data_IF_838155985601
#
_entry.id   IF_838155985601
#
_cell.length_a   1.000
_cell.length_b   1.000
_cell.length_c   1.000
_cell.angle_alpha   90.00
_cell.angle_beta   90.00
_cell.angle_gamma   90.00
#
_symmetry.space_group_name_H-M   'P 1'
#
loop_
_entity.id
_entity.type
_entity.pdbx_description
1 polymer ?
#
# COMPACT_ATOMS: atom_id res chain seq x y z
N UNK A 1 -9.85 20.65 -4.56
CA UNK A 1 -10.00 21.16 -5.85
C UNK A 1 -10.19 20.14 -7.49
N UNK A 2 -11.26 20.33 -7.83
CA UNK A 2 -11.37 19.39 -9.20
C UNK A 2 -10.21 19.37 -10.01
N UNK A 3 -10.03 18.08 -10.67
CA UNK A 3 -9.07 17.78 -10.94
C UNK A 3 -8.37 19.04 -12.27
N UNK A 4 -9.81 18.95 -13.36
CA UNK A 4 -10.29 19.63 -14.59
C UNK A 4 -9.57 21.08 -14.21
N UNK A 5 -9.34 21.62 -12.80
CA UNK A 5 -8.81 22.97 -12.98
C UNK A 5 -7.66 23.47 -12.11
N UNK A 6 -6.88 22.06 -12.52
CA UNK A 6 -5.33 21.89 -11.57
C UNK A 6 -5.05 22.66 -12.22
N UNK A 7 -3.87 23.32 -12.25
CA UNK A 7 -2.69 24.06 -12.84
C UNK A 7 -1.62 22.80 -13.32
N UNK A 8 -1.32 21.81 -12.39
CA UNK A 8 -0.99 20.57 -12.14
C UNK A 8 -1.31 19.68 -13.73
N UNK A 9 -2.47 19.63 -13.97
CA UNK A 9 -3.22 18.80 -14.93
C UNK A 9 -2.63 18.92 -16.23
N UNK A 10 -2.19 20.53 -16.59
CA UNK A 10 -1.89 20.91 -17.72
C UNK A 10 -0.44 21.17 -18.07
N UNK A 11 0.73 21.18 -16.98
CA UNK A 11 1.63 20.68 -16.90
C UNK A 11 2.82 19.55 -16.72
N UNK A 12 1.71 18.75 -16.27
CA UNK A 12 1.54 17.00 -16.47
C UNK A 12 1.34 16.85 -17.80
N UNK A 13 1.06 17.38 -18.67
CA UNK A 13 0.99 17.02 -20.15
C UNK A 13 2.31 17.37 -21.05
N UNK A 14 2.70 18.17 -20.73
CA UNK A 14 3.96 18.62 -21.75
C UNK A 14 4.83 18.13 -21.10
N UNK A 15 6.23 17.99 -21.58
CA UNK A 15 7.97 17.54 -21.30
C UNK A 15 8.47 18.31 -20.79
N UNK A 16 7.94 19.71 -20.81
CA UNK A 16 8.87 21.04 -20.38
C UNK A 16 8.22 21.64 -19.18
N UNK A 17 8.59 22.58 -18.41
CA UNK A 17 8.25 22.94 -17.43
C UNK A 17 7.01 24.11 -18.07
N UNK A 18 6.35 24.16 -17.51
CA UNK A 18 4.98 25.04 -17.62
C UNK A 18 5.22 26.30 -16.74
N UNK A 19 5.44 27.63 -17.01
CA UNK A 19 5.73 28.89 -16.55
C UNK A 19 5.27 29.61 -16.61
N UNK A 20 3.83 29.93 -16.54
CA UNK A 20 2.87 31.42 -16.02
C UNK A 20 3.16 32.51 -15.40
N UNK A 21 3.30 33.65 -16.00
CA UNK A 21 4.19 34.84 -15.14
C UNK A 21 2.81 35.36 -14.81
N UNK A 22 1.81 35.35 -15.52
CA UNK A 22 0.09 36.16 -15.05
C UNK A 22 -1.23 35.06 -15.90
N UNK A 23 -1.24 34.28 -14.79
CA UNK A 23 -2.50 33.82 -14.88
C UNK A 23 -4.22 34.32 -15.77
N UNK A 24 -4.06 35.59 -15.04
CA UNK A 24 -4.89 36.65 -15.86
C UNK A 24 -4.71 37.06 -17.20
N UNK A 25 -3.72 36.82 -17.78
CA UNK A 25 -3.34 37.32 -18.53
C UNK A 25 -3.01 36.34 -19.62
N UNK A 26 -2.95 35.26 -19.21
CA UNK A 26 -2.66 33.50 -20.06
C UNK A 26 -3.93 32.95 -20.51
N UNK A 27 -4.47 33.56 -21.75
CA UNK A 27 -5.34 32.71 -22.28
C UNK A 27 -6.21 31.51 -21.57
N UNK A 28 -5.11 30.57 -21.61
CA UNK A 28 -5.07 29.03 -20.79
C UNK A 28 -5.79 29.06 -19.98
N UNK A 29 -5.57 30.04 -18.92
CA UNK A 29 -6.07 30.07 -17.36
C UNK A 29 -7.24 31.44 -16.99
N UNK A 30 -6.91 32.09 -17.57
CA UNK A 30 -7.61 33.49 -17.48
C UNK A 30 -9.33 33.53 -17.01
N UNK A 31 -10.05 32.16 -17.31
CA UNK A 31 -11.35 31.95 -16.79
C UNK A 31 -11.47 31.04 -16.22
N UNK A 32 -10.12 30.54 -15.23
CA UNK A 32 -10.03 29.61 -14.56
C UNK A 32 -10.07 29.69 -12.94
N UNK A 33 -11.58 29.02 -12.56
CA UNK A 33 -12.06 29.33 -10.75
C UNK A 33 -10.85 29.47 -10.18
N UNK A 34 -9.52 29.24 -10.16
CA UNK A 34 -8.32 29.55 -9.16
C UNK A 34 -8.22 30.60 -9.32
N UNK A 35 -7.91 31.65 -10.42
CA UNK A 35 -7.70 32.59 -11.30
C UNK A 35 -8.59 33.63 -10.73
N UNK A 36 -9.88 33.09 -11.06
CA UNK A 36 -10.68 34.17 -11.10
C UNK A 36 -11.54 34.89 -9.85
N UNK A 37 -11.52 33.65 -8.90
CA UNK A 37 -11.96 33.11 -7.25
C UNK A 37 -10.59 32.95 -6.78
N UNK A 38 -11.06 32.74 -5.29
CA UNK A 38 -10.00 32.19 -4.81
C UNK A 38 -9.61 31.01 -4.86
N UNK A 39 -7.92 31.11 -4.89
CA UNK A 39 -7.36 31.65 -4.01
C UNK A 39 -6.70 33.44 -4.68
N UNK A 40 -6.73 33.36 -5.94
CA UNK A 40 -6.67 34.27 -7.25
C UNK A 40 -5.08 33.72 -7.46
N UNK A 41 -4.70 33.14 -7.94
CA UNK A 41 -3.89 32.26 -8.26
C UNK A 41 -3.19 33.46 -9.72
N UNK A 42 -1.88 34.16 -9.30
CA UNK A 42 -1.56 35.07 -10.56
C UNK A 42 -0.48 34.43 -11.24
N UNK A 43 0.72 34.05 -10.63
CA UNK A 43 1.65 32.80 -11.21
C UNK A 43 1.58 31.53 -10.41
N UNK A 44 2.28 31.17 -11.45
CA UNK A 44 2.68 29.58 -11.68
C UNK A 44 3.77 29.04 -11.86
N UNK A 45 4.35 28.16 -11.67
CA UNK A 45 5.42 27.36 -12.30
C UNK A 45 5.82 25.94 -11.75
N UNK A 46 5.22 25.46 -12.92
CA UNK A 46 5.28 23.26 -12.75
C UNK A 46 6.21 23.13 -13.49
N UNK A 47 6.47 22.44 -12.66
CA UNK A 47 7.84 21.30 -13.25
C UNK A 47 7.31 19.79 -13.00
N UNK A 48 7.39 19.20 -14.47
CA UNK A 48 7.15 18.03 -14.48
C UNK A 48 8.11 16.58 -13.72
N UNK A 49 7.47 15.96 -12.61
CA UNK A 49 8.48 14.90 -12.44
C UNK A 49 8.03 13.55 -13.30
N UNK A 50 9.27 13.45 -13.97
CA UNK A 50 9.09 12.57 -14.61
C UNK A 50 10.19 11.21 -14.60
N UNK A 51 10.17 10.13 -14.87
CA UNK A 51 10.80 9.12 -14.41
C UNK A 51 11.72 8.86 -15.44
N UNK A 52 12.58 7.83 -15.36
CA UNK A 52 13.72 7.63 -16.27
C UNK A 52 13.07 6.67 -17.76
N UNK A 53 11.91 6.09 -17.77
CA UNK A 53 10.71 5.80 -18.25
C UNK A 53 9.87 6.51 -19.46
N UNK A 54 9.94 7.70 -18.41
CA UNK A 54 9.39 9.01 -19.29
C UNK A 54 7.48 9.19 -18.65
N UNK A 55 7.83 8.32 -17.45
CA UNK A 55 6.43 8.36 -17.03
C UNK A 55 5.91 9.77 -15.93
N UNK A 56 4.87 10.54 -16.16
CA UNK A 56 4.52 11.24 -15.44
C UNK A 56 4.04 11.54 -13.92
N UNK A 57 4.63 11.29 -13.06
CA UNK A 57 4.11 11.07 -11.52
C UNK A 57 3.36 12.15 -11.06
N UNK A 58 3.70 12.96 -11.35
CA UNK A 58 3.05 14.90 -10.90
C UNK A 58 3.60 15.61 -11.72
N UNK A 59 3.71 16.91 -10.95
CA UNK A 59 4.38 18.18 -11.03
C UNK A 59 4.60 18.65 -10.02
N UNK A 60 5.99 19.10 -9.25
CA UNK A 60 6.59 20.08 -8.23
C UNK A 60 6.33 21.28 -8.97
N UNK A 61 5.12 22.22 -7.79
CA UNK A 61 4.98 23.66 -8.53
C UNK A 61 5.16 24.83 -7.64
N UNK A 62 5.19 25.87 -8.32
CA UNK A 62 5.56 26.91 -7.81
C UNK A 62 4.01 27.85 -7.86
N UNK A 63 3.46 28.57 -6.53
CA UNK A 63 2.10 29.26 -6.80
C UNK A 63 2.52 30.71 -6.18
N UNK A 64 1.91 31.50 -6.77
CA UNK A 64 1.66 32.99 -5.87
C UNK A 64 0.50 33.66 -6.11
N UNK A 65 0.20 34.79 -5.55
CA UNK A 65 -0.82 35.63 -5.62
C UNK A 65 -0.67 36.98 -6.76
N UNK A 66 0.61 37.19 -7.04
CA UNK A 66 1.24 37.87 -7.43
C UNK A 66 1.78 37.84 -9.12
N UNK A 67 1.83 38.44 -9.70
CA UNK A 67 2.54 37.61 -11.42
C UNK A 67 3.80 37.70 -10.63
N UNK A 68 4.63 36.72 -11.15
CA UNK A 68 6.21 36.59 -10.95
C UNK A 68 6.83 35.86 -12.35
N UNK A 69 8.50 35.37 -11.82
CA UNK A 69 9.27 35.04 -12.91
C UNK A 69 9.96 34.27 -11.94
N UNK A 70 10.72 33.08 -12.74
CA UNK A 70 11.93 31.99 -12.37
C UNK A 70 13.25 32.88 -13.33
N UNK A 71 14.19 33.14 -13.02
CA UNK A 71 15.45 33.51 -13.71
C UNK A 71 16.01 31.90 -14.10
N UNK A 72 17.07 31.67 -14.88
CA UNK A 72 17.09 30.70 -15.55
C UNK A 72 17.93 29.59 -14.27
N UNK A 73 18.83 30.25 -13.31
CA UNK A 73 19.48 29.36 -11.68
C UNK A 73 17.96 28.35 -11.04
N UNK A 74 17.06 29.49 -10.52
CA UNK A 74 15.73 29.16 -10.02
C UNK A 74 14.85 27.68 -10.61
N UNK A 75 15.25 28.26 -12.07
CA UNK A 75 14.49 26.94 -13.54
C UNK A 75 15.33 26.17 -13.26
N UNK A 76 16.99 26.02 -13.09
CA UNK A 76 17.87 24.63 -13.16
C UNK A 76 17.73 24.23 -11.72
N UNK A 77 17.60 24.75 -10.40
CA UNK A 77 17.30 24.31 -9.23
C UNK A 77 15.91 23.81 -8.95
N UNK A 78 15.06 24.09 -9.46
CA UNK A 78 13.94 23.39 -9.71
C UNK A 78 13.59 22.31 -10.78
N UNK A 79 14.41 22.07 -11.75
CA UNK A 79 14.48 20.97 -12.39
C UNK A 79 15.15 19.78 -11.47
N UNK A 80 16.20 20.29 -11.17
CA UNK A 80 17.22 19.29 -9.98
C UNK A 80 16.31 18.60 -8.71
N UNK A 81 15.65 19.69 -7.98
CA UNK A 81 14.71 18.81 -7.25
C UNK A 81 13.45 18.21 -7.90
N UNK A 82 13.29 18.50 -8.58
CA UNK A 82 12.19 17.55 -9.49
C UNK A 82 12.63 15.87 -9.62
N UNK A 83 14.05 16.23 -10.55
CA UNK A 83 14.58 14.84 -10.36
C UNK A 83 14.89 14.09 -9.24
N UNK A 84 15.22 14.73 -8.18
CA UNK A 84 15.55 14.07 -6.65
C UNK A 84 14.47 13.50 -5.70
N UNK A 85 12.85 14.62 -6.43
CA UNK A 85 11.87 14.01 -5.65
C UNK A 85 11.37 12.35 -6.34
N UNK A 86 11.27 12.51 -7.65
CA UNK A 86 11.38 11.31 -8.47
C UNK A 86 12.16 10.18 -8.04
N UNK A 87 13.78 10.40 -8.11
CA UNK A 87 14.56 9.28 -7.23
C UNK A 87 14.31 9.03 -5.93
N UNK A 88 13.69 9.46 -4.95
CA UNK A 88 13.02 9.58 -3.82
C UNK A 88 11.67 8.36 -4.22
N UNK A 89 10.80 9.06 -4.53
CA UNK A 89 9.45 8.25 -5.13
C UNK A 89 9.80 6.61 -5.67
N UNK A 90 10.91 7.04 -6.27
CA UNK A 90 11.37 5.18 -7.17
C UNK A 90 11.63 4.52 -5.68
N UNK A 91 12.82 5.09 -5.22
CA UNK A 91 13.69 4.21 -3.56
C UNK A 91 11.89 4.08 -3.13
N UNK A 92 10.97 4.96 -2.84
CA UNK A 92 9.98 4.48 -1.87
C UNK A 92 9.34 3.23 -2.30
N UNK A 93 8.80 3.26 -3.56
CA UNK A 93 8.45 2.19 -4.21
C UNK A 93 9.47 1.09 -4.12
N UNK A 94 10.61 0.97 -4.79
CA UNK A 94 11.42 -0.51 -4.66
C UNK A 94 11.35 -0.95 -3.21
N UNK A 95 11.36 -0.07 -1.93
CA UNK A 95 11.27 -0.60 -0.88
C UNK A 95 10.09 -1.00 -0.62
N UNK A 96 8.84 -0.27 -0.81
CA UNK A 96 7.72 -1.04 -0.80
C UNK A 96 7.53 -2.52 -1.32
N UNK A 97 7.76 -2.58 -2.52
CA UNK A 97 7.92 -3.87 -3.17
C UNK A 97 8.56 -4.58 -2.63
N UNK A 98 9.81 -4.43 -2.45
CA UNK A 98 10.40 -5.49 -1.79
C UNK A 98 9.82 -5.88 0.01
N UNK A 99 9.04 -4.82 0.45
CA UNK A 99 8.51 -5.50 1.77
C UNK A 99 7.33 -6.17 1.32
N UNK A 100 7.01 -5.86 0.35
CA UNK A 100 5.30 -6.91 -0.25
C UNK A 100 5.54 -8.20 -0.63
N UNK A 101 7.30 -8.34 -1.36
CA UNK A 101 7.98 -9.50 -1.99
C UNK A 101 8.12 -10.53 -0.58
N UNK A 102 8.67 -9.64 0.22
CA UNK A 102 8.49 -10.05 1.67
C UNK A 102 7.73 -11.18 2.40
N UNK A 103 6.44 -10.17 2.30
CA UNK A 103 4.90 -10.46 2.91
C UNK A 103 4.64 -11.59 2.24
N UNK A 104 4.81 -11.70 1.18
CA UNK A 104 4.28 -12.58 0.33
C UNK A 104 4.73 -14.20 0.28
N UNK A 105 6.49 -14.04 0.45
CA UNK A 105 6.99 -15.00 1.08
C UNK A 105 6.98 -16.01 2.35
N UNK A 106 6.54 -14.95 3.29
CA UNK A 106 6.01 -14.96 4.70
C UNK A 106 4.21 -15.51 5.10
N UNK A 107 3.55 -14.53 3.51
CA UNK A 107 2.10 -15.28 3.62
C UNK A 107 2.16 -15.87 2.15
N UNK A 108 1.82 -17.39 2.81
CA UNK A 108 1.21 -18.22 2.16
C UNK A 108 0.48 -17.94 2.63
N UNK A 109 -1.02 -17.10 1.70
CA UNK A 109 -2.44 -16.30 2.14
C UNK A 109 -3.19 -17.87 2.04
N UNK A 110 -3.12 -18.78 2.90
CA UNK A 110 -3.27 -20.35 2.77
C UNK A 110 -5.42 -20.17 3.24
N UNK A 111 -6.06 -20.03 2.24
CA UNK A 111 -7.15 -20.45 2.04
C UNK A 111 -7.31 -21.95 1.87
N UNK A 112 -7.36 -22.62 2.90
CA UNK A 112 -7.78 -24.60 2.69
C UNK A 112 -8.85 -24.67 2.58
N UNK A 113 -9.33 -25.07 1.32
CA UNK A 113 -10.47 -25.99 1.06
C UNK A 113 -10.76 -26.63 2.14
N UNK A 114 -11.87 -26.62 2.75
CA UNK A 114 -12.40 -27.66 3.34
C UNK A 114 -13.45 -27.96 3.21
N UNK A 115 -13.62 -29.45 3.62
CA UNK A 115 -14.92 -30.23 3.02
C UNK A 115 -16.16 -29.65 4.23
N UNK A 116 -16.57 -29.42 3.31
CA UNK A 116 -18.15 -28.47 4.60
C UNK A 116 -18.78 -30.02 5.33
N UNK A 117 -18.79 -31.20 4.72
CA UNK A 117 -19.66 -32.27 6.00
C UNK A 117 -18.41 -32.55 6.45
N UNK A 118 -17.33 -33.03 6.22
CA UNK A 118 -16.14 -33.90 6.98
C UNK A 118 -15.37 -33.16 7.51
N UNK A 119 -15.33 -31.77 7.14
CA UNK A 119 -13.73 -30.99 7.47
C UNK A 119 -12.41 -31.31 7.31
N UNK A 120 -12.52 -31.86 6.55
CA UNK A 120 -11.10 -32.38 5.85
C UNK A 120 -10.60 -31.52 5.01
N UNK A 121 -8.91 -31.37 4.62
CA UNK A 121 -8.42 -30.33 4.03
C UNK A 121 -8.16 -30.82 2.65
N UNK A 122 -8.46 -30.11 1.40
CA UNK A 122 -7.93 -30.49 0.23
C UNK A 122 -6.64 -29.95 -0.02
N UNK A 123 -5.36 -30.92 -0.07
CA UNK A 123 -3.85 -30.75 -0.47
C UNK A 123 -4.02 -30.26 -2.10
N UNK A 124 -2.64 -29.22 -2.19
CA UNK A 124 -2.18 -29.48 -3.44
C UNK A 124 -2.65 -30.23 -4.81
N UNK A 125 -2.49 -31.69 -4.36
CA UNK A 125 -2.24 -32.39 -5.37
C UNK A 125 -3.95 -32.78 -5.72
N UNK A 126 -5.00 -32.22 -5.07
CA UNK A 126 -6.30 -32.61 -5.44
C UNK A 126 -6.79 -33.45 -4.17
N UNK A 127 -6.21 -34.17 -2.96
CA UNK A 127 -6.51 -35.34 -2.85
C UNK A 127 -6.94 -34.43 -1.11
N UNK A 128 -7.74 -35.28 -0.58
CA UNK A 128 -8.18 -35.00 0.26
C UNK A 128 -7.79 -35.40 1.55
N UNK A 129 -7.29 -35.15 2.76
CA UNK A 129 -6.80 -35.61 3.99
C UNK A 129 -7.20 -34.60 5.52
N UNK A 130 -6.95 -35.06 6.53
CA UNK A 130 -7.00 -34.68 7.85
C UNK A 130 -6.04 -33.56 7.60
N UNK A 131 -6.39 -32.13 8.54
CA UNK A 131 -6.00 -31.22 8.74
C UNK A 131 -4.52 -31.41 9.44
N UNK A 132 -4.62 -32.19 10.21
CA UNK A 132 -3.21 -32.43 11.00
C UNK A 132 -1.98 -32.83 10.05
N UNK A 133 -2.38 -33.93 9.41
CA UNK A 133 -1.73 -34.74 8.17
C UNK A 133 -1.32 -33.66 7.34
N UNK A 134 -2.28 -32.38 6.95
CA UNK A 134 -1.69 -31.75 6.15
C UNK A 134 -0.42 -30.64 6.93
N UNK A 135 -1.26 -30.38 7.73
CA UNK A 135 -0.27 -29.12 8.83
C UNK A 135 1.18 -30.01 8.80
N UNK A 136 1.05 -31.13 9.32
CA UNK A 136 2.64 -31.69 9.84
C UNK A 136 3.26 -31.66 7.93
N UNK A 137 2.78 -31.95 7.14
CA UNK A 137 3.77 -31.98 5.70
C UNK A 137 4.18 -30.54 5.47
N UNK A 138 3.06 -29.43 5.40
CA UNK A 138 3.52 -27.99 5.01
C UNK A 138 4.08 -26.97 5.78
N UNK A 139 4.25 -27.53 7.05
CA UNK A 139 4.99 -26.71 7.91
C UNK A 139 5.69 -27.70 9.17
N UNK A 140 6.35 -27.43 9.69
CA UNK A 140 7.34 -28.01 11.04
C UNK A 140 6.61 -28.35 12.54
N UNK A 141 5.33 -28.69 12.01
CA UNK A 141 4.13 -28.65 13.49
C UNK A 141 4.09 -30.29 13.42
N UNK A 142 4.61 -30.56 15.10
CA UNK A 142 4.25 -32.28 15.24
C UNK A 142 2.86 -31.90 16.16
N UNK A 143 2.10 -32.99 16.46
CA UNK A 143 0.95 -32.75 17.04
C UNK A 143 1.13 -33.89 18.16
N UNK A 144 0.60 -33.28 19.38
CA UNK A 144 0.40 -34.18 21.05
C UNK A 144 -0.92 -34.25 20.74
N UNK A 145 -1.86 -35.21 21.13
CA UNK A 145 -3.12 -35.31 21.52
C UNK A 145 -3.32 -35.56 23.14
N UNK A 146 -4.34 -34.54 23.39
CA UNK A 146 -4.76 -34.25 24.42
C UNK A 146 -5.86 -34.12 24.62
N UNK A 147 -6.65 -34.62 25.47
CA UNK A 147 -8.68 -34.02 26.19
C UNK A 147 -8.29 -32.77 26.78
N UNK A 148 -9.54 -32.16 26.46
CA UNK A 148 -9.87 -30.43 27.30
C UNK A 148 -10.85 -31.35 27.97
N UNK A 149 -10.87 -30.29 29.27
CA UNK A 149 -11.25 -30.71 30.31
C UNK A 149 -12.85 -30.75 29.93
N UNK A 150 -13.57 -29.59 29.43
CA UNK A 150 -14.83 -30.27 28.83
C UNK A 150 -15.27 -31.67 28.34
N UNK A 151 -14.05 -32.13 27.02
CA UNK A 151 -14.34 -33.55 26.44
C UNK A 151 -14.13 -34.25 28.24
N UNK A 152 -12.64 -34.14 28.67
CA UNK A 152 -12.65 -35.15 29.72
C UNK A 152 -14.02 -35.36 30.91
N UNK A 153 -14.73 -34.15 31.39
CA UNK A 153 -15.46 -34.12 31.86
C UNK A 153 -16.80 -34.91 31.42
N UNK A 154 -16.82 -34.49 29.48
CA UNK A 154 -18.17 -35.35 28.90
C UNK A 154 -17.85 -36.49 28.69
N UNK A 155 -16.89 -37.42 28.89
CA UNK A 155 -16.36 -38.93 28.21
C UNK A 155 -15.70 -39.68 28.98
N UNK A 156 -15.24 -38.61 30.51
CA UNK A 156 -14.85 -39.69 31.19
C UNK A 156 -14.93 -39.19 32.66
N UNK A 157 -16.08 -38.54 32.75
CA UNK A 157 -16.73 -38.59 34.09
C UNK A 157 -15.99 -39.14 35.19
N UNK A 158 -15.86 -40.19 35.63
CA UNK A 158 -15.70 -40.98 36.61
C UNK A 158 -13.72 -40.73 36.71
N UNK A 159 -13.11 -40.69 35.63
CA UNK A 159 -11.75 -39.92 35.67
C UNK A 159 -11.49 -38.96 36.04
N UNK A 160 -13.00 -37.66 36.09
CA UNK A 160 -12.52 -36.62 36.11
C UNK A 160 -12.52 -36.45 38.01
N UNK A 161 -13.30 -37.44 37.97
CA UNK A 161 -14.14 -36.86 39.67
C UNK A 161 -13.22 -37.87 40.47
N UNK A 162 -12.75 -38.97 40.09
CA UNK A 162 -11.24 -39.87 40.69
C UNK A 162 -10.10 -38.99 41.16
N UNK A 163 -9.73 -38.06 40.07
CA UNK A 163 -8.59 -36.61 39.92
C UNK A 163 -9.05 -35.61 40.60
N UNK A 164 -9.99 -35.75 40.83
CA UNK A 164 -10.66 -34.27 41.87
C UNK A 164 -10.54 -34.74 43.21
N UNK A 165 -10.99 -36.15 44.01
CA UNK A 165 -10.81 -36.72 45.02
C UNK A 165 -9.30 -37.09 45.39
N UNK A 166 -8.18 -37.47 44.27
CA UNK A 166 -6.96 -37.88 44.59
C UNK A 166 -5.79 -36.60 44.29
N UNK A 167 -5.21 -35.96 45.61
CA UNK A 167 -4.27 -34.93 45.43
C UNK A 167 -3.11 -35.60 44.27
N UNK A 168 -2.75 -35.81 43.26
CA UNK A 168 -1.84 -36.04 42.66
C UNK A 168 -1.77 -35.13 41.16
N UNK A 169 -1.33 -34.11 41.33
CA UNK A 169 -0.60 -33.33 40.42
C UNK A 169 0.75 -33.57 40.24
N UNK A 170 1.07 -34.59 39.73
CA UNK A 170 3.16 -34.56 39.41
C UNK A 170 2.96 -32.74 38.81
N UNK A 171 4.04 -32.28 39.32
CA UNK A 171 4.52 -31.24 38.99
C UNK A 171 5.09 -31.30 37.83
#
# INVERSE_FOLDING_TARGET
>A
TRRDWSFCTHAIKENNPLIVHDAYQDKRFINNPLVTGEPKIRFYAGFPLKNNEGNKLGTLCVIDRKPGSLDEEQCSIMELLAKQIVSFLELRKRSLNLLDALSHLHNQEGILSVCSYCREVRNKDGDWQHIEKYLSNVSNIQFSHGVCDSCMERHFPDVVEAWSKNEYMPS
#
